data_IF_474642705640
#
_entry.id   IF_474642705640
#
_cell.length_a   1.000
_cell.length_b   1.000
_cell.length_c   1.000
_cell.angle_alpha   90.00
_cell.angle_beta   90.00
_cell.angle_gamma   90.00
#
_symmetry.space_group_name_H-M   'P 1'
#
loop_
_entity.id
_entity.type
_entity.pdbx_description
1 polymer ?
#
# COMPACT_ATOMS: atom_id res chain seq x y z
N UNK A 1 16.49 13.09 6.77
CA UNK A 1 15.44 12.58 5.67
C UNK A 1 15.65 12.45 4.57
N UNK A 2 16.98 11.75 4.59
CA UNK A 2 18.03 11.52 3.01
C UNK A 2 17.98 10.06 2.55
N UNK A 3 18.00 9.57 3.61
CA UNK A 3 18.38 7.79 3.53
C UNK A 3 16.97 6.81 3.57
N UNK A 4 16.27 7.30 3.22
CA UNK A 4 15.09 7.00 3.45
C UNK A 4 14.07 6.56 2.00
N UNK A 5 14.52 7.78 1.14
CA UNK A 5 14.15 7.75 0.09
C UNK A 5 15.01 7.08 -1.50
N UNK A 6 15.90 6.19 -0.64
CA UNK A 6 16.50 4.93 -2.03
C UNK A 6 15.65 3.81 -1.78
N UNK A 7 14.91 3.02 -0.57
CA UNK A 7 14.14 2.31 -0.95
C UNK A 7 12.68 2.25 -1.32
N UNK A 8 12.70 3.57 -1.83
CA UNK A 8 11.30 3.91 -2.40
C UNK A 8 11.36 4.05 -4.00
N UNK A 9 12.52 4.51 -4.43
CA UNK A 9 12.96 5.41 -5.06
C UNK A 9 12.52 4.32 -6.56
N UNK A 10 12.86 3.27 -6.82
CA UNK A 10 12.32 2.38 -7.72
C UNK A 10 10.29 2.54 -7.79
N UNK A 11 9.49 2.16 -7.12
CA UNK A 11 8.09 2.69 -7.36
C UNK A 11 8.03 3.83 -7.55
N UNK A 12 8.88 4.84 -6.98
CA UNK A 12 8.17 6.47 -7.30
C UNK A 12 8.36 6.35 -8.61
N UNK A 13 9.43 5.83 -9.60
CA UNK A 13 9.42 6.34 -11.07
C UNK A 13 8.19 5.29 -11.86
N UNK A 14 7.97 4.11 -10.68
CA UNK A 14 6.87 3.43 -11.37
C UNK A 14 5.73 4.49 -11.22
N UNK A 15 5.38 5.58 -9.84
CA UNK A 15 4.15 5.55 -9.59
C UNK A 15 3.72 7.25 -10.68
N UNK A 16 5.09 7.55 -10.74
CA UNK A 16 5.21 8.51 -12.01
C UNK A 16 4.70 8.49 -13.23
N UNK A 17 5.39 6.72 -13.77
CA UNK A 17 4.91 6.32 -15.06
C UNK A 17 3.36 5.87 -15.13
N UNK A 18 2.32 5.72 -13.94
CA UNK A 18 0.85 5.14 -13.58
C UNK A 18 0.77 6.44 -13.29
N UNK A 19 1.12 7.54 -12.91
CA UNK A 19 -0.07 8.81 -13.07
C UNK A 19 -0.12 9.70 -14.76
N UNK A 20 1.14 9.72 -14.99
CA UNK A 20 1.51 9.79 -17.03
C UNK A 20 0.40 8.88 -17.21
N UNK A 21 0.12 8.02 -17.40
CA UNK A 21 -0.94 7.08 -18.21
C UNK A 21 -2.35 7.19 -17.42
N UNK A 22 -2.56 7.32 -16.23
CA UNK A 22 -3.83 7.90 -15.74
C UNK A 22 -4.47 8.89 -16.08
N UNK A 23 -3.51 9.75 -16.41
CA UNK A 23 -3.96 11.42 -16.47
C UNK A 23 -4.39 11.60 -18.50
N UNK A 24 -3.74 10.60 -18.98
CA UNK A 24 -4.54 10.88 -20.59
C UNK A 24 -5.67 11.03 -20.54
N UNK A 25 -6.19 11.46 -21.61
CA UNK A 25 -7.47 12.06 -22.46
C UNK A 25 -7.56 10.89 -23.33
N UNK A 26 -6.67 9.89 -23.42
CA UNK A 26 -6.95 8.71 -24.17
C UNK A 26 -7.09 7.47 -23.63
N UNK A 27 -7.96 6.02 -24.02
CA UNK A 27 -8.01 5.24 -24.01
C UNK A 27 -6.73 4.47 -23.45
N UNK A 28 -6.36 3.76 -22.16
CA UNK A 28 -5.02 3.23 -21.74
C UNK A 28 -5.36 2.08 -22.58
N UNK A 29 -3.81 1.91 -23.13
CA UNK A 29 -3.57 0.40 -23.81
C UNK A 29 -3.62 -0.87 -23.02
N UNK A 30 -4.05 -1.96 -22.68
CA UNK A 30 -4.40 -2.60 -21.75
C UNK A 30 -2.80 -3.21 -21.37
N UNK A 31 -2.01 -3.79 -22.14
CA UNK A 31 -0.82 -4.41 -22.10
C UNK A 31 0.61 -3.31 -21.67
N UNK A 32 0.52 -2.05 -22.30
CA UNK A 32 1.32 -1.55 -21.46
C UNK A 32 0.92 -1.06 -19.79
N UNK A 33 -0.38 -0.84 -19.44
CA UNK A 33 -0.36 -0.54 -18.72
C UNK A 33 -0.15 -1.69 -17.36
N UNK A 34 -0.95 -3.28 -17.62
CA UNK A 34 -0.02 -4.60 -17.25
C UNK A 34 1.17 -4.67 -17.10
N UNK A 35 1.70 -4.38 -17.85
CA UNK A 35 3.27 -4.74 -17.87
C UNK A 35 3.85 -3.41 -16.58
N UNK A 36 3.44 -2.26 -17.10
CA UNK A 36 3.79 -1.06 -15.82
C UNK A 36 3.24 -1.03 -14.17
N UNK A 37 2.02 -1.94 -14.32
CA UNK A 37 1.42 -2.59 -12.75
C UNK A 37 2.42 -4.10 -12.31
N UNK A 38 2.71 -4.78 -13.49
CA UNK A 38 3.23 -6.17 -13.02
C UNK A 38 5.33 -5.66 -12.68
N UNK A 39 5.54 -4.66 -12.89
CA UNK A 39 7.08 -4.19 -12.79
C UNK A 39 7.00 -3.73 -11.12
N UNK A 40 5.40 -3.26 -11.13
CA UNK A 40 5.35 -2.29 -9.37
C UNK A 40 5.39 -3.54 -8.65
N UNK A 41 4.19 -4.57 -9.02
CA UNK A 41 4.29 -5.84 -8.38
C UNK A 41 5.83 -6.67 -7.89
N UNK A 42 6.42 -6.24 -8.80
CA UNK A 42 8.11 -7.10 -8.69
C UNK A 42 8.72 -5.83 -7.70
N UNK A 43 8.57 -4.58 -7.91
CA UNK A 43 9.48 -4.29 -7.07
C UNK A 43 8.95 -3.70 -5.57
N UNK A 44 7.53 -4.18 -5.41
CA UNK A 44 7.14 -3.87 -3.71
C UNK A 44 7.09 -5.72 -3.42
N UNK A 45 7.58 -6.52 -4.23
CA UNK A 45 7.95 -7.80 -3.56
C UNK A 45 9.64 -7.59 -3.03
N UNK A 46 10.23 -6.86 -3.92
CA UNK A 46 11.40 -6.29 -3.24
C UNK A 46 11.81 -5.91 -2.14
N UNK A 47 10.93 -4.41 -1.91
CA UNK A 47 10.73 -4.11 -0.84
C UNK A 47 10.47 -4.67 0.59
N UNK A 48 9.18 -5.44 0.31
CA UNK A 48 8.65 -6.69 1.55
C UNK A 48 9.54 -7.42 1.64
N UNK A 49 10.87 -8.04 1.02
CA UNK A 49 11.70 -9.12 1.41
C UNK A 49 12.40 -8.02 1.82
N UNK A 50 13.11 -6.86 2.03
CA UNK A 50 13.96 -6.07 2.49
C UNK A 50 13.42 -5.68 3.84
N UNK A 51 12.41 -5.12 3.81
CA UNK A 51 11.81 -4.96 5.22
C UNK A 51 11.96 -6.33 6.16
N UNK A 52 12.17 -7.64 6.05
CA UNK A 52 12.69 -8.48 6.80
C UNK A 52 13.86 -8.60 7.09
N UNK A 53 14.69 -7.98 6.25
CA UNK A 53 16.23 -7.98 6.86
C UNK A 53 16.96 -6.42 7.49
N UNK A 54 15.97 -5.54 7.58
CA UNK A 54 16.44 -4.53 8.02
C UNK A 54 15.95 -4.87 9.76
N UNK A 55 16.80 -3.79 10.17
CA UNK A 55 16.23 -3.72 11.94
C UNK A 55 14.99 -2.76 12.04
N UNK A 56 14.59 -3.20 13.34
CA UNK A 56 13.02 -2.18 14.40
C UNK A 56 12.87 -0.77 14.01
N UNK A 57 14.43 0.28 14.04
CA UNK A 57 14.07 1.08 13.87
C UNK A 57 13.64 1.47 12.59
N UNK A 58 14.29 0.84 11.07
CA UNK A 58 13.68 1.00 10.01
C UNK A 58 12.91 0.38 9.50
N UNK A 59 11.98 -0.59 10.29
CA UNK A 59 10.98 -1.12 9.78
C UNK A 59 10.24 -0.47 10.36
N UNK A 60 10.24 0.46 11.67
CA UNK A 60 8.66 1.39 11.93
C UNK A 60 8.68 2.49 10.83
N UNK A 61 9.86 2.55 10.12
CA UNK A 61 9.81 3.98 9.11
C UNK A 61 9.44 3.24 7.94
N UNK A 62 9.73 1.97 7.58
CA UNK A 62 9.25 1.61 6.29
C UNK A 62 7.65 0.98 6.55
N UNK A 63 7.10 0.65 7.70
CA UNK A 63 5.75 0.35 7.52
C UNK A 63 4.73 0.96 6.94
N UNK A 64 4.35 2.64 7.45
CA UNK A 64 3.60 3.24 6.31
C UNK A 64 3.76 3.40 5.29
N UNK A 65 4.57 3.60 4.48
CA UNK A 65 5.12 3.18 3.16
C UNK A 65 4.48 1.57 2.41
N UNK A 66 5.28 1.02 3.11
CA UNK A 66 4.30 -0.56 3.00
C UNK A 66 3.15 -0.55 2.83
N UNK A 67 2.41 -0.08 3.83
CA UNK A 67 0.74 -0.17 3.47
C UNK A 67 0.43 0.71 2.69
N UNK A 68 1.14 1.65 2.54
CA UNK A 68 0.39 2.38 1.22
C UNK A 68 0.77 1.86 0.01
N UNK A 69 1.47 1.20 -0.58
CA UNK A 69 2.01 0.72 -1.60
C UNK A 69 1.15 -0.96 -1.90
N UNK A 70 1.25 -1.42 -0.72
CA UNK A 70 0.34 -2.46 -0.62
C UNK A 70 -1.71 -2.06 -1.21
N UNK A 71 -1.90 -0.71 -0.38
CA UNK A 71 -3.37 -0.35 -0.84
C UNK A 71 -3.34 -0.22 -2.29
N UNK A 72 -2.32 0.59 -3.06
CA UNK A 72 -2.40 1.15 -3.99
C UNK A 72 -2.70 -0.10 -5.48
N UNK A 73 -1.37 -1.24 -4.37
CA UNK A 73 -1.24 -2.22 -5.06
C UNK A 73 -3.10 -2.77 -5.67
N UNK A 74 -4.04 -2.80 -5.09
CA UNK A 74 -5.36 -3.17 -4.82
C UNK A 74 -6.63 -2.48 -5.89
N UNK A 75 -5.99 -1.08 -5.69
CA UNK A 75 -6.78 -0.60 -7.05
C UNK A 75 -5.89 -0.68 -8.36
N UNK A 76 -4.77 -0.91 -8.57
CA UNK A 76 -4.45 -1.35 -9.46
C UNK A 76 -4.64 -2.95 -10.21
N UNK A 77 -4.98 -3.88 -9.07
CA UNK A 77 -5.27 -5.12 -9.61
C UNK A 77 -6.94 -5.08 -9.73
N UNK A 78 -7.71 -4.20 -9.28
CA UNK A 78 -9.49 -3.84 -9.68
C UNK A 78 -9.19 -2.76 -11.06
N UNK A 79 -8.45 -2.15 -11.78
CA UNK A 79 -8.31 -1.89 -12.89
C UNK A 79 -7.81 -3.04 -14.35
N UNK A 80 -7.05 -3.59 -13.76
CA UNK A 80 -6.59 -4.76 -14.82
C UNK A 80 -7.98 -5.90 -14.93
N UNK A 81 -7.88 -6.31 -13.30
CA UNK A 81 -9.49 -7.00 -13.77
C UNK A 81 -10.97 -6.38 -14.52
N UNK A 82 -10.82 -5.11 -14.20
CA UNK A 82 -11.84 -4.38 -14.78
C UNK A 82 -11.56 -3.73 -16.25
N UNK A 83 -10.98 -4.57 -17.24
CA UNK A 83 -9.69 -3.60 -18.32
C UNK A 83 -10.78 -2.65 -19.37
N UNK A 84 -11.50 -3.12 -18.93
CA UNK A 84 -13.01 -1.85 -19.60
C UNK A 84 -13.14 -0.85 -19.05
N UNK A 85 -12.48 -0.32 -17.94
CA UNK A 85 -12.48 1.03 -17.38
C UNK A 85 -10.96 1.95 -18.00
N UNK A 86 -10.25 1.03 -18.25
CA UNK A 86 -9.02 1.72 -19.13
C UNK A 86 -9.86 2.16 -20.33
N UNK A 87 -10.58 1.88 -21.22
CA UNK A 87 -10.98 2.28 -22.60
C UNK A 87 -11.94 3.39 -22.41
N UNK A 88 -12.43 3.81 -20.57
CA UNK A 88 -12.93 5.06 -20.53
C UNK A 88 -12.48 6.00 -20.00
N UNK A 89 -11.69 7.16 -20.35
CA UNK A 89 -10.82 7.78 -19.94
C UNK A 89 -11.81 8.86 -18.96
N UNK A 90 -11.21 9.36 -17.90
CA UNK A 90 -11.64 9.66 -16.58
C UNK A 90 -12.90 8.75 -15.98
N UNK A 91 -12.80 8.10 -16.14
CA UNK A 91 -13.63 6.87 -15.24
C UNK A 91 -13.38 7.12 -13.58
N UNK A 92 -14.27 6.99 -12.74
CA UNK A 92 -14.60 7.16 -11.49
C UNK A 92 -13.31 6.67 -11.11
N UNK A 93 -13.08 5.50 -10.84
CA UNK A 93 -11.86 4.43 -10.31
C UNK A 93 -10.79 4.97 -10.92
N UNK A 94 -10.43 5.40 -12.26
CA UNK A 94 -9.22 5.58 -13.06
C UNK A 94 -8.67 7.14 -11.85
N UNK A 95 -9.58 7.72 -11.69
CA UNK A 95 -9.79 9.32 -10.83
C UNK A 95 -9.55 9.04 -9.35
N UNK A 96 -10.16 7.77 -8.82
CA UNK A 96 -9.82 7.61 -7.64
C UNK A 96 -8.59 7.34 -7.24
N UNK A 97 -7.88 6.04 -8.04
CA UNK A 97 -6.68 6.06 -8.35
C UNK A 97 -5.24 6.88 -8.29
N UNK A 98 -5.66 7.79 -9.17
CA UNK A 98 -4.98 9.26 -9.46
C UNK A 98 -4.54 9.92 -8.48
N UNK A 99 -6.01 10.36 -7.46
CA UNK A 99 -5.87 11.04 -6.58
C UNK A 99 -4.71 10.25 -5.63
N UNK A 100 -5.32 8.90 -5.09
CA UNK A 100 -4.71 8.50 -4.58
C UNK A 100 -3.45 8.56 -4.57
N UNK A 101 -2.14 8.56 -6.06
CA UNK A 101 -1.25 8.74 -5.98
C UNK A 101 -0.62 9.99 -6.16
N UNK A 102 -1.19 10.87 -6.13
CA UNK A 102 -1.23 12.12 -6.26
C UNK A 102 -1.33 12.91 -4.69
N UNK A 103 -1.80 12.01 -3.68
CA UNK A 103 -1.86 12.32 -2.49
C UNK A 103 -1.07 11.36 -1.88
N UNK A 104 -0.27 10.80 -2.49
CA UNK A 104 0.70 9.52 -1.32
C UNK A 104 1.84 10.48 -0.06
N UNK A 105 2.13 11.58 0.13
CA UNK A 105 2.51 11.94 1.37
C UNK A 105 1.57 12.49 2.25
N UNK A 106 0.49 12.75 1.90
CA UNK A 106 -0.50 13.44 2.59
C UNK A 106 -0.83 12.63 3.06
N UNK A 107 -1.24 11.03 2.54
CA UNK A 107 -1.85 9.98 3.13
C UNK A 107 -1.11 9.14 3.70
N UNK A 108 0.36 8.69 3.59
CA UNK A 108 1.13 8.18 4.93
C UNK A 108 1.63 9.19 6.22
N UNK A 109 1.60 10.62 5.76
CA UNK A 109 1.48 11.37 7.13
C UNK A 109 0.41 11.60 7.91
N UNK A 110 -0.87 11.59 7.31
CA UNK A 110 -1.88 11.31 8.25
C UNK A 110 -2.88 10.47 8.15
N UNK A 111 -2.42 9.35 7.66
CA UNK A 111 -3.60 7.75 7.77
C UNK A 111 -2.87 6.73 7.87
N UNK A 112 -1.40 6.34 6.80
CA UNK A 112 -0.63 5.38 7.12
C UNK A 112 0.25 5.22 8.76
N UNK A 113 1.03 6.29 9.27
CA UNK A 113 1.36 6.69 10.29
C UNK A 113 0.69 5.63 10.93
N UNK A 114 -0.46 6.65 12.04
CA UNK A 114 -1.09 5.84 12.51
C UNK A 114 -2.02 4.76 12.87
N UNK A 115 -2.33 3.97 11.43
CA UNK A 115 -2.45 2.74 10.71
C UNK A 115 -1.88 2.01 11.29
N UNK A 116 -0.25 2.38 10.83
CA UNK A 116 0.79 1.25 11.07
C UNK A 116 1.24 0.88 12.88
N UNK A 117 1.03 1.99 13.56
CA UNK A 117 1.14 2.05 14.91
C UNK A 117 -0.37 1.56 15.51
N UNK A 118 -1.10 1.98 15.18
CA UNK A 118 -2.63 0.34 15.78
C UNK A 118 -1.78 -0.87 15.78
N UNK A 119 -1.87 -1.16 14.16
CA UNK A 119 -1.26 -2.41 13.95
C UNK A 119 -0.44 -3.27 14.63
N UNK A 120 1.02 -2.25 15.04
CA UNK A 120 2.05 -2.82 15.79
C UNK A 120 1.62 -2.63 17.10
N UNK A 121 0.37 -2.27 17.63
CA UNK A 121 -0.39 -2.24 18.90
C UNK A 121 -0.96 -3.77 19.12
N UNK A 122 -1.68 -3.98 17.53
CA UNK A 122 -2.38 -5.19 17.76
C UNK A 122 -1.83 -6.71 17.99
N UNK A 123 -1.12 -6.36 17.75
CA UNK A 123 0.48 -7.61 17.74
C UNK A 123 1.54 -7.38 18.56
N UNK A 124 1.38 -6.54 19.66
CA UNK A 124 1.89 -6.63 20.73
C UNK A 124 1.67 -7.77 21.39
N UNK A 125 2.89 -8.04 22.52
CA UNK A 125 2.61 -9.19 23.10
C UNK A 125 1.84 -8.61 24.60
N UNK A 126 2.07 -7.62 24.62
CA UNK A 126 1.04 -7.11 25.85
C UNK A 126 -0.61 -6.96 25.81
N UNK A 127 -0.84 -6.51 23.95
CA UNK A 127 -2.26 -6.34 23.66
C UNK A 127 -2.83 -8.23 23.85
N UNK A 128 -1.56 -9.48 22.91
CA UNK A 128 -1.73 -10.55 22.68
C UNK A 128 -2.78 -11.25 24.29
N UNK A 129 -1.72 -10.81 25.68
CA UNK A 129 -1.94 -11.06 27.06
C UNK A 129 -3.23 -10.54 27.40
N UNK A 130 -3.48 -9.40 26.89
CA UNK A 130 -4.75 -8.72 27.34
C UNK A 130 -5.90 -9.53 27.38
N UNK A 131 -5.73 -9.94 26.07
CA UNK A 131 -6.93 -10.67 24.84
C UNK A 131 -7.08 -11.87 25.44
N UNK A 132 -6.16 -12.81 25.51
CA UNK A 132 -6.12 -14.07 25.85
C UNK A 132 -6.68 -14.03 27.28
N UNK A 133 -6.33 -13.25 28.53
CA UNK A 133 -6.85 -12.95 29.78
C UNK A 133 -8.26 -13.05 29.72
N UNK A 134 -8.68 -12.11 28.89
CA UNK A 134 -10.61 -11.45 28.06
C UNK A 134 -11.27 -12.66 28.25
N UNK A 135 -10.77 -13.22 27.44
CA UNK A 135 -11.70 -14.90 26.62
C UNK A 135 -11.55 -15.75 27.36
N UNK A 136 -10.22 -16.03 28.71
CA UNK A 136 -10.62 -16.62 29.35
C UNK A 136 -11.35 -16.72 30.69
N UNK A 137 -11.56 -15.27 31.53
CA UNK A 137 -12.38 -14.62 32.64
C UNK A 137 -13.78 -15.22 31.47
N UNK A 138 -14.26 -14.64 30.11
CA UNK A 138 -15.57 -14.74 29.49
C UNK A 138 -15.85 -16.62 29.28
N UNK A 139 -15.01 -17.26 29.15
CA UNK A 139 -15.27 -18.75 29.50
C UNK A 139 -15.53 -19.16 30.58
N UNK A 140 -14.85 -18.97 31.42
CA UNK A 140 -15.64 -19.10 32.89
C UNK A 140 -16.87 -18.50 33.56
N UNK A 141 -17.37 -17.43 32.87
CA UNK A 141 -18.48 -16.86 33.16
C UNK A 141 -19.75 -17.75 32.47
N UNK A 142 -19.40 -18.33 31.72
CA UNK A 142 -20.10 -19.84 30.91
C UNK A 142 -20.13 -20.86 31.40
N UNK A 143 -19.09 -21.49 32.16
CA UNK A 143 -19.18 -22.91 33.26
C UNK A 143 -19.73 -22.61 34.58
#
# INVERSE_FOLDING_TARGET
>A
MAESTEFYKPLQELLSQLEQMLQSDAAIEEEAFCKVVGLYSKELKVLLRTYFEVDAAKKDELRPWINYYRQLQHYLVYLIRYSEILQVPHHSEILQTLAFIENQDHLIQNVYVAVSEAQKELFSKEFLNKLDALLEEKLRKFQ
#
